data_IF_919203047487
#
_entry.id   IF_919203047487
#
_cell.length_a   1.000
_cell.length_b   1.000
_cell.length_c   1.000
_cell.angle_alpha   90.00
_cell.angle_beta   90.00
_cell.angle_gamma   90.00
#
_symmetry.space_group_name_H-M   'P 1'
#
loop_
_entity.id
_entity.type
_entity.pdbx_description
1 polymer ?
#
# COMPACT_ATOMS: atom_id res chain seq x y z
N UNK A 1 4.15 -9.12 -20.28
CA UNK A 1 3.42 -8.18 -20.13
C UNK A 1 2.93 -7.55 -18.83
N UNK A 2 3.00 -6.44 -18.71
CA UNK A 2 2.69 -5.62 -17.76
C UNK A 2 1.68 -6.14 -17.05
N UNK A 3 1.94 -5.83 -15.83
CA UNK A 3 1.31 -5.65 -14.35
C UNK A 3 0.65 -5.43 -13.94
N UNK A 4 -0.62 -4.57 -14.04
CA UNK A 4 -1.69 -3.63 -13.15
C UNK A 4 -1.93 -4.57 -12.07
N UNK A 5 -1.66 -3.68 -10.82
CA UNK A 5 -2.89 -4.47 -9.30
C UNK A 5 -3.31 -3.44 -8.68
N UNK A 6 -4.54 -3.36 -8.65
CA UNK A 6 -5.69 -2.53 -7.77
C UNK A 6 -5.53 -3.15 -6.55
N UNK A 7 -4.90 -2.15 -5.55
CA UNK A 7 -5.07 -2.01 -4.18
C UNK A 7 -6.03 -1.82 -3.49
N UNK A 8 -7.14 -2.73 -2.18
CA UNK A 8 -8.22 -2.57 -2.00
C UNK A 8 -8.25 -3.32 -0.83
N UNK A 9 -7.13 -2.76 0.70
CA UNK A 9 -7.50 -4.19 1.80
C UNK A 9 -7.58 -3.13 2.84
N UNK A 10 -8.51 -4.11 4.07
CA UNK A 10 -8.41 -3.15 5.50
C UNK A 10 -7.09 -3.48 6.29
N UNK A 11 -6.23 -4.49 5.83
CA UNK A 11 -5.31 -5.30 6.69
C UNK A 11 -5.11 -6.67 6.81
N UNK A 12 -4.63 -7.39 7.40
CA UNK A 12 -4.16 -9.32 6.76
C UNK A 12 -5.61 -9.59 7.76
N UNK A 13 -5.60 -10.80 6.83
CA UNK A 13 -6.98 -11.73 7.10
C UNK A 13 -6.66 -12.22 8.53
N UNK A 14 -6.88 -12.10 9.56
CA UNK A 14 -6.62 -12.77 11.02
C UNK A 14 -6.57 -13.84 11.03
N UNK A 15 -7.96 -14.39 10.68
CA UNK A 15 -8.58 -16.02 10.06
C UNK A 15 -7.48 -17.06 9.84
N UNK A 16 -6.61 -16.77 9.23
CA UNK A 16 -5.52 -17.10 8.49
C UNK A 16 -4.23 -17.33 9.23
N UNK A 17 -3.96 -16.26 10.21
CA UNK A 17 -3.09 -16.55 11.41
C UNK A 17 -1.50 -16.00 10.87
N UNK A 18 -0.73 -16.66 10.60
CA UNK A 18 0.60 -16.59 10.14
C UNK A 18 0.91 -16.60 8.36
N UNK A 19 0.07 -17.55 7.79
CA UNK A 19 -0.19 -17.79 6.62
C UNK A 19 -0.59 -16.28 6.04
N UNK A 20 -1.30 -15.46 5.96
CA UNK A 20 -1.80 -14.19 6.07
C UNK A 20 -0.39 -13.31 5.78
N UNK A 21 0.40 -13.39 6.68
CA UNK A 21 1.44 -12.73 6.75
C UNK A 21 2.55 -12.95 5.94
N UNK A 22 2.78 -14.16 5.75
CA UNK A 22 4.08 -15.06 5.14
C UNK A 22 3.74 -14.33 3.36
N UNK A 23 2.32 -14.43 2.87
CA UNK A 23 1.34 -13.88 1.66
C UNK A 23 2.14 -12.13 0.96
N UNK A 24 2.71 -11.73 2.51
CA UNK A 24 3.58 -10.76 1.86
C UNK A 24 5.11 -10.89 1.33
N UNK A 25 5.75 -11.51 2.26
CA UNK A 25 6.80 -12.23 1.54
C UNK A 25 6.24 -12.87 0.23
N UNK A 26 5.66 -13.90 -0.22
CA UNK A 26 5.52 -14.40 -0.95
C UNK A 26 5.67 -13.68 -2.62
N UNK A 27 4.33 -12.95 -1.92
CA UNK A 27 4.46 -11.72 -3.39
C UNK A 27 5.54 -10.69 -3.96
N UNK A 28 6.24 -10.21 -2.23
CA UNK A 28 7.36 -9.23 -2.76
C UNK A 28 8.15 -10.28 -3.52
N UNK A 29 9.02 -11.76 -3.28
CA UNK A 29 9.80 -12.27 -3.65
C UNK A 29 9.38 -12.79 -5.57
N UNK A 30 8.41 -13.06 -5.64
CA UNK A 30 7.64 -13.24 -6.99
C UNK A 30 7.74 -11.82 -7.94
N UNK A 31 7.95 -10.37 -7.35
CA UNK A 31 7.63 -9.19 -8.05
C UNK A 31 8.70 -8.79 -8.19
N UNK A 32 9.97 -8.79 -7.45
CA UNK A 32 11.79 -8.51 -6.99
C UNK A 32 11.59 -9.38 -8.65
N UNK A 33 11.93 -10.71 -8.76
CA UNK A 33 11.90 -11.86 -10.05
C UNK A 33 11.60 -11.10 -11.29
N UNK A 34 9.85 -10.62 -10.79
CA UNK A 34 9.48 -10.09 -11.91
C UNK A 34 10.25 -9.05 -12.57
N UNK A 35 10.20 -7.63 -12.04
CA UNK A 35 11.14 -6.61 -12.55
C UNK A 35 12.82 -7.05 -12.87
N UNK A 36 13.34 -7.74 -12.00
CA UNK A 36 14.75 -7.99 -11.69
C UNK A 36 15.26 -8.98 -13.16
N UNK A 37 14.34 -10.07 -12.71
CA UNK A 37 15.39 -10.89 -13.72
C UNK A 37 14.44 -11.18 -15.01
N UNK A 38 13.17 -10.74 -15.34
CA UNK A 38 12.01 -10.54 -16.16
C UNK A 38 12.39 -9.10 -16.70
N UNK A 39 12.52 -7.98 -16.42
CA UNK A 39 12.54 -7.06 -16.27
C UNK A 39 11.40 -6.38 -17.30
N UNK A 40 10.19 -7.12 -16.25
CA UNK A 40 8.72 -6.65 -16.71
C UNK A 40 8.08 -5.54 -15.61
N UNK A 41 7.27 -4.28 -16.23
CA UNK A 41 6.75 -3.54 -15.60
C UNK A 41 5.87 -3.77 -14.91
N UNK A 42 5.57 -3.12 -13.40
CA UNK A 42 4.90 -3.48 -12.39
C UNK A 42 3.75 -2.14 -12.33
N UNK A 43 2.90 -1.70 -12.41
CA UNK A 43 2.08 -0.61 -11.78
C UNK A 43 0.94 -1.06 -10.55
N UNK A 44 1.26 -0.35 -9.35
CA UNK A 44 0.37 -0.29 -7.91
C UNK A 44 -0.97 0.56 -8.48
N UNK A 45 -2.39 0.66 -8.27
CA UNK A 45 -2.84 1.60 -7.78
C UNK A 45 -3.57 1.28 -6.56
N UNK A 46 -3.22 2.77 -5.58
CA UNK A 46 -3.61 2.33 -4.33
C UNK A 46 -4.71 3.14 -4.48
N UNK A 47 -5.89 2.20 -3.68
CA UNK A 47 -7.84 2.85 -4.05
C UNK A 47 -7.53 2.78 -1.98
N UNK A 48 -9.09 3.54 -1.92
CA UNK A 48 -9.31 3.51 -0.72
C UNK A 48 -10.21 2.12 -0.29
N UNK A 49 -9.70 1.83 1.47
CA UNK A 49 -8.27 1.75 1.69
C UNK A 49 -7.87 0.75 1.42
N UNK A 50 -6.11 1.25 1.49
CA UNK A 50 -4.69 0.64 1.39
C UNK A 50 -3.90 0.47 2.90
N UNK A 51 -4.26 -0.32 3.54
CA UNK A 51 -3.46 -0.19 4.75
C UNK A 51 -2.82 -1.90 4.81
N UNK A 52 -1.67 -1.63 6.09
CA UNK A 52 -1.29 -2.56 6.60
C UNK A 52 -0.19 -3.71 6.08
N UNK A 53 -0.79 -4.88 5.43
CA UNK A 53 -0.08 -6.03 4.75
C UNK A 53 0.39 -5.57 3.37
N UNK A 54 -0.85 -4.95 2.79
CA UNK A 54 -0.73 -4.71 0.97
C UNK A 54 0.07 -3.27 1.31
N UNK A 55 0.20 -2.47 2.49
CA UNK A 55 0.82 -1.19 1.77
C UNK A 55 2.19 -1.07 2.44
N UNK A 56 2.53 -2.09 3.19
CA UNK A 56 3.61 -2.90 3.13
C UNK A 56 4.25 -3.62 2.45
N UNK A 57 3.96 -4.07 1.52
CA UNK A 57 3.94 -5.24 0.21
C UNK A 57 4.09 -5.09 -0.80
N UNK A 58 3.64 -5.82 -1.79
CA UNK A 58 3.47 -5.23 -3.32
C UNK A 58 2.23 -3.70 -3.63
N UNK A 59 1.83 -3.54 -2.53
CA UNK A 59 1.37 -1.74 -2.73
C UNK A 59 2.04 -1.07 -2.91
N UNK A 60 3.28 -0.67 -2.37
CA UNK A 60 4.30 0.52 -2.46
C UNK A 60 5.72 -0.66 -3.35
N UNK A 61 5.48 -1.60 -4.27
CA UNK A 61 6.85 -2.23 -5.24
C UNK A 61 6.25 -1.89 -6.64
N UNK A 62 5.68 -1.37 -6.98
CA UNK A 62 4.69 -0.92 -8.29
C UNK A 62 6.67 -0.14 -8.86
N UNK A 63 7.07 0.17 -10.07
CA UNK A 63 7.66 0.22 -11.01
C UNK A 63 6.97 1.97 -11.16
N UNK A 64 5.66 2.27 -10.83
CA UNK A 64 4.95 3.58 -10.77
C UNK A 64 3.95 2.96 -9.91
N UNK A 65 3.71 3.56 -8.63
CA UNK A 65 2.91 3.64 -7.99
C UNK A 65 1.67 4.80 -7.75
N UNK A 66 0.42 4.92 -8.57
CA UNK A 66 -0.29 5.50 -8.40
C UNK A 66 -1.34 5.62 -7.52
N UNK A 67 -2.00 6.65 -7.06
CA UNK A 67 -2.91 6.92 -6.01
C UNK A 67 -4.10 7.61 -6.60
N UNK A 68 -5.36 7.28 -5.92
CA UNK A 68 -6.77 7.89 -6.21
C UNK A 68 -6.89 9.32 -5.74
N UNK A 69 -7.78 9.92 -5.66
CA UNK A 69 -8.20 11.03 -4.87
C UNK A 69 -8.71 10.69 -3.47
N UNK A 70 -8.35 11.37 -2.52
CA UNK A 70 -8.86 11.11 -1.30
C UNK A 70 -8.42 9.78 -0.57
N UNK A 71 -7.80 8.95 -1.35
CA UNK A 71 -7.61 8.13 -1.35
C UNK A 71 -7.09 7.31 0.14
N UNK A 72 -7.43 6.49 1.50
CA UNK A 72 -6.55 6.28 2.91
C UNK A 72 -5.64 5.27 2.66
N UNK A 73 -4.50 5.55 2.64
CA UNK A 73 -3.67 5.00 2.46
C UNK A 73 -2.78 4.90 4.02
N UNK A 74 -2.29 3.87 4.41
CA UNK A 74 -1.50 3.79 6.09
C UNK A 74 -0.98 2.31 6.11
N UNK A 75 0.46 2.25 7.00
CA UNK A 75 0.94 1.19 7.51
C UNK A 75 0.15 0.27 8.83
N UNK A 76 -0.16 1.48 9.58
CA UNK A 76 -0.78 1.47 10.77
C UNK A 76 -2.27 2.62 10.87
N UNK A 77 -3.41 1.86 11.72
CA UNK A 77 -4.42 2.71 11.57
C UNK A 77 -4.18 3.82 11.98
N UNK A 78 -5.18 5.21 11.61
CA UNK A 78 -5.22 6.39 13.02
C UNK A 78 -5.46 5.63 14.59
N UNK A 79 -6.21 4.49 14.56
CA UNK A 79 -6.29 4.36 16.21
C UNK A 79 -4.93 3.86 17.08
N UNK A 80 -4.43 2.89 16.15
CA UNK A 80 -3.66 2.37 16.75
C UNK A 80 -2.28 3.49 17.20
N UNK A 81 -2.26 4.22 16.12
CA UNK A 81 -0.88 5.28 16.38
C UNK A 81 -1.92 6.01 17.77
N UNK A 82 -3.13 6.69 17.81
CA UNK A 82 -2.97 7.76 18.79
C UNK A 82 -3.55 6.47 20.79
N UNK A 83 -3.69 5.72 20.29
CA UNK A 83 -3.56 4.38 21.58
C UNK A 83 -2.45 4.57 21.62
N UNK A 84 -1.31 4.26 21.23
CA UNK A 84 0.17 4.04 21.29
C UNK A 84 1.09 5.50 21.60
N UNK A 85 0.65 6.95 21.37
CA UNK A 85 1.41 7.85 21.18
C UNK A 85 0.60 8.76 21.70
N UNK A 86 -0.53 8.55 22.55
CA UNK A 86 -1.49 9.18 23.70
C UNK A 86 -1.72 10.51 22.58
N UNK A 87 -1.45 10.93 21.62
CA UNK A 87 -1.68 12.28 20.74
C UNK A 87 -2.71 11.71 19.33
N UNK A 88 -3.49 12.84 19.12
CA UNK A 88 -4.78 12.71 18.10
C UNK A 88 -3.48 12.83 17.05
N UNK A 89 -3.99 11.70 15.83
CA UNK A 89 -3.60 12.32 14.71
C UNK A 89 -4.05 13.23 13.77
N UNK A 90 -3.48 13.93 12.93
CA UNK A 90 -4.04 15.32 12.41
C UNK A 90 -4.74 14.74 10.95
N UNK A 91 -5.82 15.45 11.23
CA UNK A 91 -6.76 15.04 10.00
C UNK A 91 -6.11 14.84 7.86
N UNK A 92 -6.54 14.17 7.84
CA UNK A 92 -6.12 14.27 6.62
C UNK A 92 -4.25 13.20 6.65
N UNK A 93 -3.85 13.25 7.63
CA UNK A 93 -2.19 12.39 7.44
C UNK A 93 -1.85 11.68 7.20
N UNK A 94 -3.28 10.71 7.07
CA UNK A 94 -2.92 9.28 5.56
C UNK A 94 -4.03 9.18 4.85
N UNK A 95 -4.19 10.06 3.99
CA UNK A 95 -5.14 10.78 2.60
C UNK A 95 -3.65 11.17 1.38
N UNK A 96 -4.24 10.60 0.68
CA UNK A 96 -3.56 10.47 -0.67
C UNK A 96 -2.89 11.94 -1.06
N UNK A 97 -3.36 12.99 -0.43
CA UNK A 97 -2.94 14.73 -0.92
C UNK A 97 -1.84 14.58 0.29
N UNK A 98 -2.35 14.16 1.34
CA UNK A 98 -1.00 14.44 2.24
C UNK A 98 0.26 13.62 2.14
N UNK A 99 -0.07 12.39 1.66
CA UNK A 99 1.06 11.53 1.43
C UNK A 99 1.77 11.40 -0.01
N UNK A 100 0.87 12.03 -0.84
CA UNK A 100 1.72 12.80 -2.41
C UNK A 100 3.17 13.62 -1.87
N UNK A 101 2.76 14.72 -1.02
CA UNK A 101 3.23 15.89 -0.37
C UNK A 101 4.56 15.14 0.20
N UNK A 102 4.76 14.05 0.73
CA UNK A 102 5.86 13.49 1.51
C UNK A 102 6.53 12.47 0.37
N UNK A 103 6.54 12.64 -0.88
CA UNK A 103 7.37 11.99 -2.03
C UNK A 103 6.77 9.87 -1.81
N UNK A 104 5.62 9.62 -1.11
CA UNK A 104 5.25 7.99 -1.08
C UNK A 104 4.63 7.46 -2.65
N UNK A 105 3.94 8.00 -3.21
CA UNK A 105 3.95 7.92 -4.67
C UNK A 105 3.86 8.80 -5.92
N UNK A 106 3.70 8.07 -6.84
CA UNK A 106 4.48 9.51 -8.25
C UNK A 106 2.91 9.75 -8.85
N UNK A 107 2.00 9.56 -9.05
CA UNK A 107 0.58 10.44 -9.45
C UNK A 107 -0.24 10.34 -8.41
N UNK A 108 -1.40 11.24 -8.63
CA UNK A 108 -2.65 10.76 -7.85
C UNK A 108 -3.85 11.47 -8.90
N UNK A 109 -4.66 10.34 -9.56
CA UNK A 109 -5.12 10.22 -11.07
C UNK A 109 -6.81 9.92 -10.35
N UNK A 110 -7.70 10.75 -10.84
CA UNK A 110 -9.20 10.40 -10.19
C UNK A 110 -9.34 9.16 -11.59
N UNK A 111 -10.72 8.56 -11.24
CA UNK A 111 -11.13 7.75 -11.84
C UNK A 111 -12.12 8.03 -12.90
#
# INVERSE_FOLDING_TARGET
>A
LPLIIVCASGGARMQEGSLSLMQMAKISSVLFDYQSNKRLFYVSILTSPTTGGVTASFGMLGDIIISEPNAYIAFAGKRVIEETLNTTVPEGSQEAEYLFDKGLFDPIVPR
#
